data_IF_362455170572
#
_entry.id   IF_362455170572
#
_cell.length_a   1.000
_cell.length_b   1.000
_cell.length_c   1.000
_cell.angle_alpha   90.00
_cell.angle_beta   90.00
_cell.angle_gamma   90.00
#
_symmetry.space_group_name_H-M   'P 1'
#
loop_
_entity.id
_entity.type
_entity.pdbx_description
1 polymer ?
#
# COMPACT_ATOMS: atom_id res chain seq x y z
N UNK A 1 8.58 -15.62 9.84
CA UNK A 1 7.96 -16.38 10.75
C UNK A 1 7.38 -15.95 12.37
N UNK A 2 6.08 -15.49 11.91
CA UNK A 2 5.36 -15.11 13.42
C UNK A 2 5.43 -16.25 14.81
N UNK A 3 6.74 -15.97 15.69
CA UNK A 3 6.51 -16.76 16.44
C UNK A 3 5.50 -16.69 17.33
N UNK A 4 4.41 -17.33 17.64
CA UNK A 4 3.67 -17.29 18.08
C UNK A 4 4.23 -17.88 20.11
N UNK A 5 3.84 -17.13 21.34
CA UNK A 5 3.80 -17.70 22.42
C UNK A 5 2.77 -18.64 22.55
N UNK A 6 3.44 -20.14 23.19
CA UNK A 6 2.55 -21.54 23.31
C UNK A 6 1.83 -21.23 24.62
N UNK A 7 1.04 -21.99 24.15
CA UNK A 7 -0.21 -21.95 24.98
C UNK A 7 0.14 -22.25 26.87
N UNK A 8 0.85 -22.38 27.01
CA UNK A 8 1.52 -23.03 28.17
C UNK A 8 2.06 -22.20 28.97
N UNK A 9 2.78 -21.00 28.18
CA UNK A 9 3.33 -19.96 28.49
C UNK A 9 2.27 -19.04 28.21
N UNK A 10 1.38 -18.61 27.64
CA UNK A 10 0.14 -18.06 28.11
C UNK A 10 -0.71 -17.94 29.55
N UNK A 11 -0.70 -19.50 29.29
CA UNK A 11 -1.45 -19.25 30.83
C UNK A 11 -0.76 -19.00 32.36
N UNK A 12 0.73 -19.01 32.23
CA UNK A 12 1.54 -19.14 33.03
C UNK A 12 1.32 -17.21 33.55
N UNK A 13 1.61 -16.38 32.33
CA UNK A 13 1.53 -15.28 32.65
C UNK A 13 0.30 -14.84 32.82
N UNK A 14 -1.10 -15.22 32.40
CA UNK A 14 -2.22 -14.85 32.60
C UNK A 14 -2.24 -15.14 34.49
N UNK A 15 -1.53 -16.04 35.12
CA UNK A 15 -1.75 -16.32 36.33
C UNK A 15 -0.81 -15.21 37.04
N UNK A 16 0.38 -15.24 36.34
CA UNK A 16 1.33 -14.29 37.10
C UNK A 16 0.54 -12.45 37.10
N UNK A 17 0.08 -12.01 36.08
CA UNK A 17 -0.53 -11.03 35.84
C UNK A 17 -1.85 -10.56 36.99
N UNK A 18 -2.62 -11.69 36.68
CA UNK A 18 -4.15 -11.46 37.78
C UNK A 18 -3.66 -11.68 39.21
N UNK A 19 -2.73 -12.68 39.46
CA UNK A 19 -2.17 -12.23 40.94
C UNK A 19 -1.61 -11.03 41.25
N UNK A 20 -0.77 -10.18 40.53
CA UNK A 20 -0.18 -8.81 40.16
C UNK A 20 -1.02 -7.71 40.39
N UNK A 21 -2.32 -8.02 40.04
CA UNK A 21 -3.38 -6.57 39.71
C UNK A 21 -3.18 -5.97 38.72
N UNK A 22 -1.66 -6.12 38.12
CA UNK A 22 -1.35 -5.55 36.61
C UNK A 22 -1.79 -5.92 35.44
N UNK A 23 -2.40 -5.33 34.78
CA UNK A 23 -2.69 -5.95 33.62
C UNK A 23 -1.39 -5.69 32.43
N UNK A 24 -1.11 -6.40 31.26
CA UNK A 24 0.06 -6.39 30.49
C UNK A 24 -0.73 -5.25 29.35
N UNK A 25 -0.26 -3.75 29.57
CA UNK A 25 -0.72 -3.11 28.39
C UNK A 25 0.56 -3.09 27.62
N UNK A 26 0.34 -3.83 25.86
CA UNK A 26 1.79 -3.78 25.21
C UNK A 26 1.89 -1.90 24.66
N UNK A 27 2.00 -1.35 25.70
CA UNK A 27 1.87 0.02 24.83
C UNK A 27 2.90 0.22 23.56
N UNK A 28 4.01 -0.35 23.93
CA UNK A 28 5.30 -0.51 22.93
C UNK A 28 4.47 -0.38 21.48
N UNK A 29 3.29 -1.45 20.92
CA UNK A 29 3.22 -1.84 19.72
C UNK A 29 1.75 -0.79 19.39
N UNK A 30 1.10 0.22 20.46
CA UNK A 30 0.24 1.15 19.98
C UNK A 30 0.75 2.28 19.13
N UNK A 31 -0.38 2.44 18.06
CA UNK A 31 0.09 3.72 17.64
C UNK A 31 0.28 5.12 18.36
N UNK A 32 1.09 5.55 18.47
CA UNK A 32 1.86 6.53 18.90
C UNK A 32 2.01 8.18 18.41
N UNK A 33 1.71 8.89 19.60
CA UNK A 33 2.60 10.51 18.83
C UNK A 33 2.99 11.46 19.49
N UNK A 34 4.05 11.75 19.94
CA UNK A 34 4.51 11.98 21.05
C UNK A 34 5.02 13.83 20.71
N UNK A 35 4.09 14.65 21.53
CA UNK A 35 4.43 16.46 21.24
C UNK A 35 5.02 17.03 22.50
N UNK A 36 6.16 17.72 21.94
CA UNK A 36 7.00 18.33 22.99
C UNK A 36 6.44 20.09 22.93
N UNK A 37 6.56 20.71 23.30
CA UNK A 37 5.66 22.17 23.46
C UNK A 37 4.95 22.75 22.18
N UNK A 38 4.25 21.79 22.44
CA UNK A 38 2.64 22.12 21.15
C UNK A 38 3.28 21.33 19.53
N UNK A 39 4.63 21.10 19.85
CA UNK A 39 5.09 20.81 18.55
C UNK A 39 5.17 18.86 18.34
N UNK A 40 4.66 18.66 17.21
CA UNK A 40 5.34 17.32 16.89
C UNK A 40 6.44 16.72 17.16
N UNK A 41 6.99 15.86 18.27
CA UNK A 41 8.30 15.22 18.64
C UNK A 41 8.50 14.00 17.71
N UNK A 42 7.20 12.66 17.80
CA UNK A 42 7.60 11.68 16.90
C UNK A 42 6.54 11.09 17.15
N UNK A 43 6.28 10.26 15.98
CA UNK A 43 5.68 9.07 15.99
C UNK A 43 5.67 7.91 15.58
N UNK A 44 5.08 6.90 16.01
CA UNK A 44 5.47 5.35 15.96
C UNK A 44 3.80 4.38 16.05
N UNK A 45 4.35 3.17 15.24
CA UNK A 45 3.59 2.03 15.04
C UNK A 45 2.41 2.47 14.13
N UNK A 46 2.44 3.58 13.28
CA UNK A 46 1.67 3.87 12.23
C UNK A 46 1.59 3.00 11.00
N UNK A 47 0.58 2.29 10.54
CA UNK A 47 0.54 1.82 9.25
C UNK A 47 0.91 2.73 8.53
N UNK A 48 2.31 2.62 7.44
CA UNK A 48 2.97 3.23 6.43
C UNK A 48 1.93 4.20 5.56
N UNK A 49 0.45 3.65 4.90
CA UNK A 49 -0.23 4.69 3.93
C UNK A 49 -1.14 5.67 5.42
N UNK A 50 -1.12 5.38 6.42
CA UNK A 50 -1.29 6.41 7.08
C UNK A 50 -0.54 7.73 7.12
N UNK A 51 1.10 7.25 7.49
CA UNK A 51 1.91 8.11 7.88
C UNK A 51 2.33 8.52 6.02
N UNK A 52 2.12 7.81 5.34
CA UNK A 52 2.51 9.03 3.80
C UNK A 52 1.13 9.51 3.39
N UNK A 53 -0.23 9.50 3.91
CA UNK A 53 -1.10 10.86 3.95
C UNK A 53 -0.79 11.61 4.67
N UNK A 54 -0.01 11.66 5.57
CA UNK A 54 0.32 13.16 6.69
C UNK A 54 1.71 13.63 6.08
N UNK A 55 2.34 12.47 5.94
CA UNK A 55 3.63 12.76 6.24
C UNK A 55 4.51 12.71 4.77
N UNK A 56 3.80 11.94 3.64
CA UNK A 56 4.49 11.44 2.24
C UNK A 56 6.03 10.74 2.70
N UNK A 57 5.74 9.80 3.54
CA UNK A 57 6.96 8.96 3.93
C UNK A 57 6.07 7.32 4.20
N UNK A 58 6.32 6.52 3.56
CA UNK A 58 6.04 4.89 3.88
C UNK A 58 7.30 4.90 5.05
N UNK A 59 6.52 4.61 6.16
CA UNK A 59 7.15 4.73 7.59
C UNK A 59 6.50 4.21 8.68
N UNK A 60 6.91 3.43 9.72
CA UNK A 60 6.49 3.32 10.89
C UNK A 60 6.73 3.68 12.10
N UNK A 61 7.66 4.53 12.43
CA UNK A 61 8.38 5.48 13.01
C UNK A 61 9.00 6.51 12.64
N UNK A 62 8.52 7.93 13.03
CA UNK A 62 9.32 8.75 12.85
C UNK A 62 9.87 9.93 13.54
N UNK A 63 11.12 10.19 13.92
CA UNK A 63 11.38 11.12 15.29
C UNK A 63 12.02 12.57 14.73
N UNK A 64 11.84 13.64 15.37
CA UNK A 64 12.13 15.31 15.07
C UNK A 64 13.62 15.07 15.57
N UNK A 65 14.42 15.94 15.32
CA UNK A 65 15.76 16.54 16.03
C UNK A 65 15.29 17.10 17.35
N UNK A 66 16.14 16.58 18.30
CA UNK A 66 16.03 17.33 19.55
C UNK A 66 16.63 18.62 19.43
N UNK A 67 17.65 18.87 19.00
CA UNK A 67 18.26 19.90 19.28
C UNK A 67 18.89 20.08 17.39
N UNK A 68 19.74 21.43 17.53
CA UNK A 68 20.23 22.40 15.89
C UNK A 68 21.34 22.06 15.96
N UNK A 69 22.15 21.33 16.96
CA UNK A 69 23.59 20.51 16.52
C UNK A 69 23.22 19.53 15.84
N UNK A 70 21.94 18.24 16.24
CA UNK A 70 21.82 17.10 15.58
C UNK A 70 20.82 17.36 13.93
N UNK A 71 20.30 18.17 13.84
CA UNK A 71 20.13 19.02 12.85
C UNK A 71 20.79 19.45 11.65
N UNK A 72 21.88 20.18 12.14
CA UNK A 72 23.51 20.89 11.48
C UNK A 72 23.68 19.54 10.84
N UNK A 73 24.09 18.58 11.65
CA UNK A 73 25.09 17.48 11.16
C UNK A 73 24.01 16.26 10.43
N UNK A 74 22.93 16.03 10.34
CA UNK A 74 21.87 15.39 8.93
C UNK A 74 21.78 16.14 7.78
N UNK A 75 22.11 17.64 7.65
CA UNK A 75 21.70 18.43 6.88
C UNK A 75 23.02 18.02 6.36
N UNK A 76 23.98 18.43 6.78
CA UNK A 76 25.62 18.48 6.08
C UNK A 76 26.01 17.08 5.53
N UNK A 77 25.09 15.94 5.99
CA UNK A 77 25.37 14.83 5.56
C UNK A 77 24.94 14.73 4.06
N UNK A 78 23.30 15.24 4.37
CA UNK A 78 22.40 14.68 3.07
C UNK A 78 22.86 15.61 2.13
N UNK A 79 23.56 16.95 2.11
CA UNK A 79 24.14 18.00 1.21
C UNK A 79 25.18 17.40 0.81
N UNK A 80 26.18 16.55 1.47
CA UNK A 80 27.47 15.78 1.15
C UNK A 80 27.23 14.06 0.24
N UNK A 81 25.86 13.79 0.41
CA UNK A 81 25.52 13.06 0.33
C UNK A 81 24.85 13.31 -1.28
N UNK A 82 24.64 14.45 -1.28
CA UNK A 82 24.19 15.48 -2.81
C UNK A 82 22.60 15.07 -3.09
N UNK A 83 21.82 14.56 -1.75
CA UNK A 83 20.51 13.92 -1.77
C UNK A 83 19.62 15.11 -1.81
N UNK A 84 19.11 15.33 -3.18
CA UNK A 84 17.48 16.65 -2.92
C UNK A 84 16.11 15.80 -2.19
N UNK A 85 15.60 16.50 -1.69
CA UNK A 85 14.72 16.21 -0.96
C UNK A 85 14.67 15.12 -0.07
N UNK A 86 15.75 14.77 0.82
CA UNK A 86 16.01 14.13 1.77
C UNK A 86 15.48 14.00 2.77
N UNK A 87 14.87 13.29 3.90
CA UNK A 87 14.12 13.08 4.85
C UNK A 87 14.90 13.75 6.25
N UNK A 88 16.02 13.65 5.85
CA UNK A 88 17.00 14.46 7.16
C UNK A 88 16.87 15.84 6.86
N UNK A 89 16.17 16.24 6.08
CA UNK A 89 16.19 17.68 6.20
C UNK A 89 14.89 18.16 7.39
N UNK A 90 14.03 16.84 7.50
CA UNK A 90 12.87 17.07 8.44
C UNK A 90 12.96 16.26 10.11
N UNK A 91 13.66 15.20 9.43
CA UNK A 91 13.74 13.94 10.82
C UNK A 91 14.86 13.71 11.09
N UNK A 92 14.94 13.21 12.35
CA UNK A 92 16.48 12.94 12.90
C UNK A 92 16.11 11.57 12.12
N UNK A 93 15.13 10.80 12.70
CA UNK A 93 15.26 9.21 12.25
C UNK A 93 13.78 8.48 11.51
N UNK A 94 14.10 8.21 10.20
CA UNK A 94 12.81 7.12 10.06
C UNK A 94 13.21 5.77 10.23
N UNK A 95 12.22 4.92 10.48
CA UNK A 95 12.19 3.39 10.00
C UNK A 95 11.22 3.37 8.99
N UNK A 96 11.72 3.29 7.88
CA UNK A 96 10.94 2.42 6.65
C UNK A 96 10.20 1.47 6.99
N UNK A 97 8.88 1.56 6.32
CA UNK A 97 8.18 0.13 6.49
C UNK A 97 6.99 -0.05 5.04
N UNK A 98 7.26 -0.89 4.59
CA UNK A 98 6.58 -0.85 3.36
C UNK A 98 5.21 -1.92 3.63
N UNK A 99 3.92 -1.55 3.26
CA UNK A 99 2.89 -2.18 3.85
C UNK A 99 2.58 -3.52 3.92
N UNK A 100 3.13 -4.16 3.13
CA UNK A 100 3.18 -5.67 3.40
C UNK A 100 4.02 -6.22 4.45
N UNK A 101 5.26 -5.10 5.15
CA UNK A 101 5.67 -5.29 6.57
C UNK A 101 5.31 -4.65 7.58
N UNK A 102 4.15 -4.28 7.29
CA UNK A 102 3.20 -3.58 8.56
C UNK A 102 3.13 -5.04 9.71
N UNK A 103 3.13 -4.65 11.17
CA UNK A 103 2.64 -5.54 11.78
C UNK A 103 1.07 -5.40 12.25
N UNK A 104 0.53 -4.78 11.69
CA UNK A 104 -1.00 -4.57 11.36
C UNK A 104 -1.48 -5.04 10.23
N UNK A 105 -0.66 -5.21 9.33
CA UNK A 105 -1.16 -5.73 7.91
C UNK A 105 -1.18 -7.10 8.05
N UNK A 106 -0.71 -8.18 9.00
CA UNK A 106 -1.14 -9.34 8.89
C UNK A 106 -2.75 -9.33 9.84
N UNK A 107 -3.15 -8.72 10.63
CA UNK A 107 -4.16 -8.58 11.16
C UNK A 107 -4.82 -7.99 10.30
N UNK A 108 -4.76 -7.11 9.30
CA UNK A 108 -5.83 -6.56 8.42
C UNK A 108 -6.08 -7.37 7.76
N UNK A 109 -5.25 -8.26 7.26
CA UNK A 109 -4.97 -9.46 6.06
C UNK A 109 -5.83 -10.59 6.84
N UNK A 110 -5.89 -11.35 8.34
CA UNK A 110 -6.76 -11.70 8.88
C UNK A 110 -8.02 -11.13 8.95
N UNK A 111 -8.20 -10.28 9.42
CA UNK A 111 -9.14 -9.60 9.35
C UNK A 111 -10.27 -9.63 7.62
N UNK A 112 -9.75 -9.61 6.86
CA UNK A 112 -10.00 -9.64 5.66
C UNK A 112 -10.14 -11.12 5.51
N UNK A 113 -9.87 -11.76 5.51
CA UNK A 113 -9.67 -13.02 5.38
C UNK A 113 -10.83 -13.86 6.46
N UNK A 114 -11.15 -13.75 7.95
CA UNK A 114 -11.39 -14.27 8.35
C UNK A 114 -13.51 -13.28 8.01
N UNK A 115 -13.24 -12.31 8.36
CA UNK A 115 -14.16 -10.90 7.96
C UNK A 115 -14.66 -10.80 6.76
N UNK A 116 -13.46 -10.27 6.00
CA UNK A 116 -14.00 -10.42 4.23
C UNK A 116 -13.41 -11.75 3.50
N UNK A 117 -13.66 -12.56 4.15
CA UNK A 117 -14.00 -13.80 3.46
C UNK A 117 -15.02 -13.89 2.35
N UNK A 118 -15.58 -12.82 1.80
CA UNK A 118 -16.13 -12.70 0.66
C UNK A 118 -15.70 -12.07 -0.44
N UNK A 119 -14.76 -11.53 -0.37
CA UNK A 119 -13.97 -10.52 -1.16
C UNK A 119 -14.24 -11.06 -2.71
N UNK A 120 -14.18 -12.40 -2.72
CA UNK A 120 -14.57 -13.46 -3.50
C UNK A 120 -15.92 -14.05 -4.01
N UNK A 121 -16.63 -13.07 -3.22
CA UNK A 121 -18.36 -13.18 -3.38
C UNK A 121 -18.84 -12.03 -3.92
N UNK A 122 -18.00 -11.00 -3.03
CA UNK A 122 -18.11 -9.25 -3.63
C UNK A 122 -17.73 -8.92 -4.93
N UNK A 123 -16.26 -9.35 -5.32
CA UNK A 123 -15.91 -9.16 -6.50
C UNK A 123 -16.42 -9.85 -7.57
N UNK A 124 -16.72 -9.40 -8.93
CA UNK A 124 -16.80 -10.45 -10.14
C UNK A 124 -16.37 -11.30 -10.07
N UNK A 125 -16.38 -12.40 -10.59
CA UNK A 125 -15.28 -14.02 -10.99
C UNK A 125 -14.49 -13.75 -12.06
N UNK A 126 -14.64 -12.73 -12.89
CA UNK A 126 -13.38 -12.29 -13.84
C UNK A 126 -12.65 -11.63 -13.45
N UNK A 127 -12.97 -10.56 -12.32
CA UNK A 127 -12.15 -9.98 -11.52
C UNK A 127 -10.86 -10.97 -10.78
N UNK A 128 -11.57 -12.06 -10.09
CA UNK A 128 -10.61 -12.45 -9.37
C UNK A 128 -9.47 -13.84 -9.93
N UNK A 129 -10.55 -13.93 -11.12
CA UNK A 129 -9.47 -14.92 -12.22
C UNK A 129 -8.41 -14.05 -12.99
N UNK A 130 -8.58 -12.64 -13.14
CA UNK A 130 -7.80 -11.80 -13.72
C UNK A 130 -6.47 -11.54 -12.48
N UNK A 131 -6.85 -10.74 -11.35
CA UNK A 131 -6.26 -11.13 -10.19
C UNK A 131 -4.65 -12.42 -10.28
N UNK A 132 -5.24 -13.59 -10.20
CA UNK A 132 -4.35 -14.97 -10.56
C UNK A 132 -3.71 -14.90 -12.07
N UNK A 133 -4.11 -14.59 -13.16
CA UNK A 133 -3.33 -14.16 -13.78
C UNK A 133 -2.50 -13.33 -14.26
N UNK A 134 -2.54 -12.11 -13.12
CA UNK A 134 -1.40 -11.36 -13.13
C UNK A 134 -0.12 -11.50 -12.02
N UNK A 135 -0.84 -12.83 -10.80
CA UNK A 135 -0.15 -13.08 -9.97
C UNK A 135 1.25 -13.85 -10.56
N UNK A 136 0.43 -14.31 -11.74
CA UNK A 136 1.03 -15.61 -11.99
C UNK A 136 2.20 -15.16 -13.78
N UNK A 137 1.89 -13.93 -13.99
CA UNK A 137 2.67 -12.92 -14.69
C UNK A 137 3.41 -12.33 -13.93
N UNK A 138 3.89 -12.23 -12.86
CA UNK A 138 4.86 -11.72 -11.35
C UNK A 138 5.54 -13.05 -11.21
N UNK A 139 5.27 -13.75 -11.01
CA UNK A 139 5.67 -15.32 -10.46
C UNK A 139 6.65 -15.26 -11.87
N UNK A 140 6.44 -15.36 -13.24
CA UNK A 140 7.28 -15.76 -14.44
C UNK A 140 8.02 -14.58 -14.48
N UNK A 141 8.16 -13.19 -14.05
CA UNK A 141 8.87 -12.07 -14.53
C UNK A 141 8.51 -11.50 -15.65
N UNK A 142 7.64 -11.59 -15.59
CA UNK A 142 6.60 -10.98 -17.31
C UNK A 142 5.79 -9.91 -17.22
N UNK A 143 6.67 -8.40 -16.75
CA UNK A 143 5.71 -7.33 -16.67
C UNK A 143 4.72 -6.97 -17.29
N UNK A 144 4.88 -7.00 -18.55
CA UNK A 144 3.93 -6.45 -19.66
C UNK A 144 2.77 -7.42 -19.74
N UNK A 145 2.68 -8.64 -19.57
CA UNK A 145 1.41 -9.46 -18.78
C UNK A 145 1.07 -9.56 -17.50
N UNK A 146 1.83 -8.61 -16.87
CA UNK A 146 1.09 -8.39 -15.65
C UNK A 146 0.36 -7.01 -15.55
N UNK A 147 0.76 -6.14 -16.43
CA UNK A 147 0.16 -4.53 -17.05
C UNK A 147 -1.27 -4.90 -17.72
N UNK A 148 -0.75 -6.01 -18.72
CA UNK A 148 -2.20 -6.64 -19.34
C UNK A 148 -3.26 -6.85 -18.63
N UNK A 149 -2.75 -7.92 -17.47
CA UNK A 149 -3.92 -8.28 -16.33
C UNK A 149 -4.58 -7.28 -15.46
N UNK A 150 -3.33 -6.29 -15.04
CA UNK A 150 -3.84 -5.16 -14.83
C UNK A 150 -5.00 -3.95 -15.13
N UNK A 151 -4.78 -4.09 -16.31
CA UNK A 151 -6.12 -3.37 -17.49
C UNK A 151 -7.03 -3.74 -17.30
N UNK A 152 -6.75 -5.27 -17.25
CA UNK A 152 -8.55 -5.76 -17.76
C UNK A 152 -8.96 -6.01 -16.28
N UNK A 153 -8.25 -6.22 -15.20
CA UNK A 153 -8.91 -5.96 -13.99
C UNK A 153 -9.90 -4.82 -13.81
N UNK A 154 -9.37 -3.59 -14.00
CA UNK A 154 -9.97 -2.49 -13.84
C UNK A 154 -10.85 -1.92 -14.53
N UNK A 155 -10.70 -2.47 -15.98
CA UNK A 155 -11.89 -2.64 -17.17
C UNK A 155 -13.16 -3.22 -16.66
N UNK A 156 -12.89 -4.23 -16.36
CA UNK A 156 -13.80 -5.40 -15.41
C UNK A 156 -14.60 -4.42 -14.32
N UNK A 157 -13.81 -4.02 -13.54
CA UNK A 157 -14.55 -3.17 -12.47
C UNK A 157 -14.80 -2.13 -12.54
N UNK A 158 -14.53 -1.62 -13.89
CA UNK A 158 -15.31 -0.20 -14.34
C UNK A 158 -16.88 -0.40 -14.74
N UNK A 159 -16.52 -2.04 -15.45
CA UNK A 159 -18.10 -2.31 -16.19
C UNK A 159 -19.38 -2.87 -14.94
N UNK A 160 -18.56 -3.24 -13.89
CA UNK A 160 -19.13 -3.68 -12.38
C UNK A 160 -20.28 -2.49 -11.29
N UNK A 161 -18.80 -1.54 -11.43
CA UNK A 161 -19.48 -0.28 -11.17
C UNK A 161 -20.44 0.38 -11.61
N UNK A 162 -20.25 0.69 -12.99
CA UNK A 162 -21.36 1.24 -14.20
C UNK A 162 -22.48 0.06 -14.13
N UNK A 163 -22.88 -0.90 -14.03
CA UNK A 163 -23.50 -2.17 -14.12
C UNK A 163 -24.33 -1.53 -15.21
N UNK A 164 -24.20 -1.09 -16.44
CA UNK A 164 -24.87 -1.24 -17.90
C UNK A 164 -24.25 -1.67 -18.79
N UNK A 165 -25.35 -2.96 -19.23
CA UNK A 165 -25.49 -3.80 -20.53
C UNK A 165 -25.06 -3.44 -21.64
N UNK A 166 -25.27 -1.94 -21.83
CA UNK A 166 -24.63 -0.95 -23.18
C UNK A 166 -23.45 -1.38 -23.16
N UNK A 167 -22.28 -1.12 -21.89
CA UNK A 167 -20.88 -0.94 -21.98
C UNK A 167 -19.99 -2.35 -22.32
N UNK A 168 -21.16 -3.21 -21.98
CA UNK A 168 -20.52 -5.18 -21.91
C UNK A 168 -18.89 -5.82 -22.53
N UNK A 169 -19.85 -5.50 -24.15
CA UNK A 169 -18.61 -5.43 -25.18
C UNK A 169 -17.83 -4.18 -25.96
N UNK A 170 -17.65 -3.05 -25.03
CA UNK A 170 -17.04 -2.04 -25.30
C UNK A 170 -15.48 -2.10 -24.25
N UNK A 171 -14.57 -1.00 -24.71
CA UNK A 171 -13.38 -1.37 -23.85
C UNK A 171 -13.80 0.06 -23.28
N UNK A 172 -12.39 0.17 -21.83
CA UNK A 172 -12.71 0.64 -21.25
C UNK A 172 -12.91 2.34 -21.57
N UNK A 173 -11.57 2.52 -22.69
CA UNK A 173 -11.42 3.36 -23.37
C UNK A 173 -12.70 4.25 -24.32
N UNK A 174 -13.55 3.57 -24.33
CA UNK A 174 -15.15 3.76 -25.12
C UNK A 174 -15.91 4.45 -24.23
N UNK A 175 -15.84 4.19 -22.55
CA UNK A 175 -16.82 4.77 -21.92
C UNK A 175 -16.26 5.16 -21.08
N UNK A 176 -14.80 5.68 -21.02
CA UNK A 176 -13.82 5.95 -19.65
C UNK A 176 -14.69 7.77 -19.05
N UNK A 177 -15.37 8.27 -20.08
CA UNK A 177 -16.04 9.14 -19.82
C UNK A 177 -17.30 9.66 -18.89
N UNK A 178 -18.06 7.77 -19.28
CA UNK A 178 -19.20 7.88 -18.51
C UNK A 178 -18.86 7.13 -17.11
N UNK A 179 -17.79 6.74 -17.10
CA UNK A 179 -17.12 5.64 -15.94
C UNK A 179 -16.15 6.91 -14.87
N UNK A 180 -16.16 8.07 -15.83
CA UNK A 180 -15.69 9.48 -14.50
C UNK A 180 -16.94 10.11 -14.13
N UNK A 181 -17.49 10.02 -14.63
CA UNK A 181 -19.25 10.83 -14.08
C UNK A 181 -19.89 10.04 -13.52
N UNK A 182 -20.33 9.02 -13.49
CA UNK A 182 -20.84 8.20 -12.60
C UNK A 182 -20.24 7.56 -11.43
N UNK A 183 -18.85 7.32 -11.56
CA UNK A 183 -18.23 6.45 -10.51
C UNK A 183 -18.18 7.29 -9.13
N UNK A 184 -18.49 6.48 -8.25
CA UNK A 184 -18.66 7.67 -6.64
C UNK A 184 -17.03 7.87 -6.47
N UNK A 185 -16.01 7.24 -7.43
CA UNK A 185 -14.55 7.17 -6.40
C UNK A 185 -13.84 8.78 -6.51
N UNK A 186 -13.27 8.89 -6.08
CA UNK A 186 -12.19 10.08 -5.88
C UNK A 186 -11.32 10.11 -7.49
N UNK A 187 -11.63 11.70 -7.49
CA UNK A 187 -10.98 12.03 -9.07
C UNK A 187 -9.69 11.23 -9.26
N UNK A 188 -8.48 11.34 -8.24
CA UNK A 188 -7.46 10.92 -8.44
C UNK A 188 -7.60 9.28 -8.93
N UNK A 189 -8.45 8.65 -8.05
CA UNK A 189 -8.05 6.90 -8.45
C UNK A 189 -8.80 6.82 -9.84
N UNK A 190 -9.68 7.53 -10.30
CA UNK A 190 -10.05 7.57 -11.59
C UNK A 190 -8.94 8.01 -12.88
N UNK A 191 -8.20 9.21 -12.28
CA UNK A 191 -6.98 9.19 -13.15
C UNK A 191 -6.27 8.31 -13.34
N UNK A 192 -5.85 7.09 -12.35
CA UNK A 192 -4.94 6.07 -12.01
C UNK A 192 -5.60 5.27 -12.92
N UNK A 193 -6.96 5.12 -12.89
CA UNK A 193 -7.52 4.03 -13.60
C UNK A 193 -7.30 4.50 -15.18
N UNK A 194 -7.46 5.83 -15.29
CA UNK A 194 -7.15 6.09 -17.07
C UNK A 194 -5.23 5.99 -17.12
N UNK A 195 -4.72 6.18 -16.56
CA UNK A 195 -2.94 6.22 -16.78
C UNK A 195 -2.86 4.47 -17.30
N UNK A 196 -3.07 3.86 -16.31
CA UNK A 196 -3.04 2.29 -16.41
C UNK A 196 -3.46 1.72 -17.60
N UNK A 197 -4.77 1.93 -17.60
CA UNK A 197 -5.45 1.49 -19.24
C UNK A 197 -4.59 2.21 -20.41
N UNK A 198 -4.39 3.42 -20.64
CA UNK A 198 -3.44 3.87 -21.55
C UNK A 198 -2.09 3.71 -21.83
N UNK A 199 -1.37 3.48 -20.94
CA UNK A 199 -0.21 2.41 -20.38
C UNK A 199 -0.53 1.14 -21.54
N UNK A 200 -1.26 0.59 -20.79
CA UNK A 200 -1.20 -1.06 -21.42
C UNK A 200 -1.36 -1.04 -22.66
N UNK A 201 -2.31 0.19 -23.18
CA UNK A 201 -2.94 0.29 -25.19
C UNK A 201 -1.48 0.84 -25.78
N UNK A 202 -0.50 1.09 -25.35
CA UNK A 202 0.53 2.08 -25.93
C UNK A 202 2.06 0.61 -25.36
N UNK A 203 1.78 0.35 -24.55
CA UNK A 203 2.90 -0.26 -23.88
C UNK A 203 2.94 -1.90 -25.04
N UNK A 204 4.21 -2.45 -25.75
CA UNK A 204 4.49 -3.69 -26.57
C UNK A 204 4.19 -4.64 -25.43
N UNK A 205 3.74 -5.80 -26.24
CA UNK A 205 3.40 -6.85 -25.36
C UNK A 205 2.05 -7.47 -24.49
N UNK A 206 1.32 -6.03 -23.88
CA UNK A 206 0.73 -5.79 -22.90
C UNK A 206 -0.88 -5.65 -23.58
N UNK A 207 -1.21 -5.55 -24.85
CA UNK A 207 -1.85 -4.98 -25.33
C UNK A 207 -1.83 -4.05 -26.88
N UNK A 208 -0.80 -3.60 -27.06
CA UNK A 208 -0.22 -3.09 -28.29
C UNK A 208 0.93 -4.04 -29.33
N UNK A 209 0.41 -4.20 -30.07
CA UNK A 209 1.32 -5.09 -31.49
C UNK A 209 2.56 -4.44 -31.60
N UNK A 210 2.94 -3.60 -30.93
CA UNK A 210 4.04 -2.75 -31.61
C UNK A 210 5.37 -3.88 -31.76
N UNK A 211 6.09 -3.92 -32.64
CA UNK A 211 7.69 -4.75 -32.78
C UNK A 211 8.41 -3.98 -31.96
N UNK A 212 8.36 -2.65 -31.67
CA UNK A 212 8.90 -2.44 -30.25
C UNK A 212 9.37 -3.40 -29.22
N UNK A 213 10.66 -3.60 -28.61
CA UNK A 213 10.72 -4.11 -26.89
C UNK A 213 10.17 -3.39 -26.14
N UNK A 214 9.47 -4.12 -25.25
CA UNK A 214 8.71 -3.27 -23.35
C UNK A 214 10.01 -2.95 -23.20
N UNK A 215 9.89 -1.47 -22.95
CA UNK A 215 10.54 -0.91 -21.63
C UNK A 215 9.80 -0.70 -20.24
N UNK A 216 9.29 -1.89 -19.75
CA UNK A 216 8.83 -2.20 -18.44
C UNK A 216 10.02 -2.81 -17.32
N UNK A 217 10.51 -2.52 -16.10
CA UNK A 217 11.08 -3.30 -15.39
C UNK A 217 10.18 -3.39 -14.23
N UNK A 218 10.10 -4.54 -13.27
CA UNK A 218 9.50 -4.67 -12.10
C UNK A 218 9.69 -3.47 -11.03
N UNK A 219 10.38 -3.19 -11.04
CA UNK A 219 10.59 -1.62 -10.39
C UNK A 219 9.91 -0.36 -10.97
N UNK A 220 8.93 -0.24 -12.15
CA UNK A 220 8.41 0.12 -12.13
C UNK A 220 6.56 0.05 -11.67
N UNK A 221 6.49 -1.30 -10.76
CA UNK A 221 5.59 -1.85 -11.03
C UNK A 221 4.74 -1.53 -9.58
N UNK A 222 5.36 -0.50 -8.86
CA UNK A 222 4.97 -0.01 -7.17
C UNK A 222 5.00 1.40 -7.47
#
# INVERSE_FOLDING_TARGET
MITSISSDKKDELDILWERSGLRPVIAEDDTSMTIIDDKLSSIGNFCPEVSFKFFHYYASHMMKYLDGIDKGIGHRRAEEEKLENDWRYAWYNITACHYLECSIYDQVEEYNTKVIGKFDELAHPNVVSLIGRMERCLENDDPSGALHAAANIIETTAKDIIDSPNIQNQTLGSFLDKYKNESALPSELKEIVAKIYNLRSRMPLSGHGSTSSPDLNMHDQL
#
